data_IF_092832506873
#
_entry.id   IF_092832506873
#
_cell.length_a   1.000
_cell.length_b   1.000
_cell.length_c   1.000
_cell.angle_alpha   90.00
_cell.angle_beta   90.00
_cell.angle_gamma   90.00
#
_symmetry.space_group_name_H-M   'P 1'
#
loop_
_entity.id
_entity.type
_entity.pdbx_description
1 polymer ?
#
# COMPACT_ATOMS: atom_id res chain seq x y z
N UNK A 1 -15.15 14.64 -0.88
CA UNK A 1 -13.51 14.70 -0.58
C UNK A 1 -13.54 13.84 -1.64
N UNK A 2 -12.67 14.27 -2.37
CA UNK A 2 -11.98 13.23 -3.60
C UNK A 2 -11.53 11.88 -3.12
N UNK A 3 -12.56 10.91 -3.00
CA UNK A 3 -12.21 9.73 -3.10
C UNK A 3 -10.58 8.88 -1.93
N UNK A 4 -10.52 8.96 -1.30
CA UNK A 4 -9.04 8.87 -1.01
C UNK A 4 -8.56 7.59 -0.76
N UNK A 5 -9.60 6.69 -0.53
CA UNK A 5 -9.47 4.51 -1.21
C UNK A 5 -8.64 4.81 -2.48
N UNK A 6 -9.17 5.31 -3.48
CA UNK A 6 -8.90 5.42 -4.69
C UNK A 6 -7.40 5.40 -5.25
N UNK A 7 -6.62 6.56 -4.09
CA UNK A 7 -5.39 6.96 -4.45
C UNK A 7 -4.30 5.64 -3.49
N UNK A 8 -5.10 5.27 -2.29
CA UNK A 8 -4.65 4.28 -1.90
C UNK A 8 -4.52 2.57 -2.47
N UNK A 9 -5.58 2.56 -3.30
CA UNK A 9 -5.47 1.15 -4.14
C UNK A 9 -4.63 1.25 -5.51
N UNK A 10 -4.65 2.80 -5.84
CA UNK A 10 -3.15 2.91 -6.93
C UNK A 10 -2.20 3.03 -6.43
N UNK A 11 -1.57 3.41 -5.08
CA UNK A 11 -0.46 3.27 -4.82
C UNK A 11 0.13 1.67 -4.13
N UNK A 12 -0.96 0.83 -3.79
CA UNK A 12 -1.05 -0.51 -3.93
C UNK A 12 -0.48 -1.02 -5.07
N UNK A 13 -0.99 -0.72 -5.97
CA UNK A 13 -0.92 -1.81 -7.39
C UNK A 13 0.63 -0.96 -8.02
N UNK A 14 0.53 -0.34 -7.92
CA UNK A 14 2.41 0.26 -8.62
C UNK A 14 3.25 -0.26 -7.79
N UNK A 15 3.30 -0.38 -6.44
CA UNK A 15 4.33 -0.70 -5.35
C UNK A 15 4.17 -2.50 -5.58
N UNK A 16 3.21 -2.92 -5.81
CA UNK A 16 2.91 -4.43 -6.15
C UNK A 16 3.43 -4.74 -6.95
N UNK A 17 3.27 -3.81 -8.23
CA UNK A 17 3.62 -4.45 -9.82
C UNK A 17 5.67 -4.42 -9.15
N UNK A 18 6.01 -3.21 -9.13
CA UNK A 18 7.52 -2.96 -8.57
C UNK A 18 8.47 -4.20 -7.85
N UNK A 19 7.19 -4.42 -6.98
CA UNK A 19 7.61 -5.74 -5.35
C UNK A 19 8.22 -7.06 -6.75
N UNK A 20 7.40 -7.40 -7.34
CA UNK A 20 7.14 -8.34 -8.55
C UNK A 20 8.27 -8.10 -9.43
N UNK A 21 8.40 -7.22 -9.88
CA UNK A 21 9.49 -6.81 -10.94
C UNK A 21 11.06 -6.40 -10.47
N UNK A 22 11.30 -5.73 -9.64
CA UNK A 22 12.21 -5.72 -9.07
C UNK A 22 12.86 -7.08 -8.47
N UNK A 23 12.80 -8.35 -7.88
CA UNK A 23 13.03 -9.48 -8.25
C UNK A 23 13.57 -10.14 -9.46
N UNK A 24 12.74 -9.73 -9.66
CA UNK A 24 12.54 -10.51 -11.49
C UNK A 24 14.15 -9.89 -12.38
N UNK A 25 14.08 -8.81 -11.67
CA UNK A 25 15.75 -7.76 -12.33
C UNK A 25 16.77 -8.19 -11.52
N UNK A 26 16.86 -8.79 -10.59
CA UNK A 26 17.74 -8.93 -9.62
C UNK A 26 18.22 -7.62 -8.87
N UNK A 27 17.29 -6.85 -8.60
CA UNK A 27 17.57 -5.50 -8.06
C UNK A 27 17.15 -5.59 -6.68
N UNK A 28 17.15 -6.96 -6.07
CA UNK A 28 16.56 -6.76 -4.55
C UNK A 28 16.54 -8.67 -4.40
N UNK A 29 16.62 -9.15 -3.37
CA UNK A 29 16.47 -10.24 -2.47
C UNK A 29 15.01 -10.42 -2.06
N UNK A 30 14.27 -11.40 -2.82
CA UNK A 30 12.43 -11.29 -2.44
C UNK A 30 12.63 -11.66 -0.60
N UNK A 31 13.77 -11.88 0.13
CA UNK A 31 13.17 -12.71 1.39
C UNK A 31 13.41 -11.10 1.65
N UNK A 32 13.91 -9.97 1.38
CA UNK A 32 13.50 -8.65 1.82
C UNK A 32 12.51 -7.65 1.66
N UNK A 33 12.37 -8.25 0.21
CA UNK A 33 11.58 -7.29 -0.75
C UNK A 33 9.64 -8.05 -0.31
N UNK A 34 9.56 -9.21 0.09
CA UNK A 34 8.21 -10.00 0.42
C UNK A 34 7.32 -8.90 1.53
N UNK A 35 8.47 -8.87 2.69
CA UNK A 35 8.14 -8.26 4.25
C UNK A 35 8.23 -6.89 4.19
N UNK A 36 8.86 -6.14 3.25
CA UNK A 36 9.08 -4.70 2.91
C UNK A 36 7.15 -4.04 2.51
N UNK A 37 6.76 -5.06 1.28
CA UNK A 37 5.98 -4.79 0.67
C UNK A 37 4.57 -4.98 1.51
N UNK A 38 4.54 -6.40 2.59
CA UNK A 38 3.37 -6.78 3.45
C UNK A 38 3.55 -5.51 4.65
N UNK A 39 4.26 -4.77 4.83
CA UNK A 39 4.39 -3.55 5.98
C UNK A 39 3.73 -2.62 5.26
N UNK A 40 4.30 -2.41 3.76
CA UNK A 40 3.56 -1.12 2.97
C UNK A 40 1.99 -1.22 3.01
N UNK A 41 1.49 -2.62 2.72
CA UNK A 41 -0.11 -2.82 2.58
C UNK A 41 -0.30 -2.55 3.86
N UNK A 42 -0.14 -3.04 5.06
CA UNK A 42 -0.58 -2.79 6.86
C UNK A 42 -0.80 -0.94 6.92
N UNK A 43 0.37 -0.39 6.49
CA UNK A 43 0.39 0.85 6.58
C UNK A 43 -0.58 1.87 5.76
N UNK A 44 -1.04 1.29 4.37
CA UNK A 44 -1.67 1.83 3.59
C UNK A 44 -3.37 1.51 4.24
N UNK A 45 -3.61 -0.11 4.19
CA UNK A 45 -4.59 -0.23 5.26
C UNK A 45 -5.23 0.49 6.30
N UNK A 46 -4.20 0.96 7.30
CA UNK A 46 -4.20 1.45 8.45
C UNK A 46 -4.41 2.90 8.42
N UNK A 47 -4.24 3.52 7.35
CA UNK A 47 -4.35 4.93 6.92
C UNK A 47 -6.12 5.35 6.29
N UNK A 48 -6.07 4.08 5.56
CA UNK A 48 -7.36 3.95 5.21
C UNK A 48 -8.90 3.21 6.53
N UNK A 49 -8.02 2.79 7.13
CA UNK A 49 -8.68 2.66 8.62
C UNK A 49 -9.35 4.03 9.16
N UNK A 50 -8.31 4.66 9.43
CA UNK A 50 -7.84 5.99 10.17
C UNK A 50 -9.36 6.94 9.12
N UNK A 51 -8.73 6.88 7.84
CA UNK A 51 -9.71 7.84 6.82
C UNK A 51 -11.21 7.56 7.09
N UNK A 52 -11.61 6.39 7.20
CA UNK A 52 -13.13 6.02 7.78
C UNK A 52 -13.18 6.26 8.98
N UNK A 53 -12.61 6.17 9.89
CA UNK A 53 -13.21 6.63 11.33
C UNK A 53 -13.42 8.28 11.36
N UNK A 54 -12.16 9.03 10.90
CA UNK A 54 -12.79 10.10 10.67
C UNK A 54 -13.36 10.68 10.03
N UNK A 55 -14.15 10.03 9.01
CA UNK A 55 -15.16 10.00 8.40
C UNK A 55 -16.31 9.45 9.01
N UNK A 56 -16.58 9.01 10.05
CA UNK A 56 -17.63 8.83 10.70
C UNK A 56 -17.70 9.56 11.91
N UNK A 57 -16.32 10.29 12.01
CA UNK A 57 -16.57 10.88 13.36
C UNK A 57 -16.73 12.61 13.20
N UNK A 58 -16.61 12.92 11.78
CA UNK A 58 -16.67 14.27 11.55
C UNK A 58 -17.95 14.30 10.61
N UNK A 59 -18.94 13.77 11.25
CA UNK A 59 -20.25 14.06 10.92
C UNK A 59 -21.25 13.69 11.88
#
# INVERSE_FOLDING_TARGET
MFKGWRFSLIGILIVGIVAVAAPLLNLSHFEKTVPLFILFVLFVGALNLLEKIKSKYSK
#
